data_IF_708268972012
#
_entry.id   IF_708268972012
#
_cell.length_a   1.000
_cell.length_b   1.000
_cell.length_c   1.000
_cell.angle_alpha   90.00
_cell.angle_beta   90.00
_cell.angle_gamma   90.00
#
_symmetry.space_group_name_H-M   'P 1'
#
loop_
_entity.id
_entity.type
_entity.pdbx_description
1 polymer ?
#
# COMPACT_ATOMS: atom_id res chain seq x y z
N UNK A 1 9.88 -23.63 37.52
CA UNK A 1 10.43 -23.11 36.48
C UNK A 1 10.27 -21.72 36.64
N UNK A 2 11.03 -20.64 36.82
CA UNK A 2 10.87 -19.25 36.93
C UNK A 2 11.17 -18.63 35.84
N UNK A 3 9.86 -18.15 34.92
CA UNK A 3 10.26 -17.31 34.06
C UNK A 3 10.62 -15.83 33.98
N UNK A 4 12.31 -16.01 33.35
CA UNK A 4 12.72 -14.87 33.41
C UNK A 4 11.80 -13.90 32.76
N UNK A 5 11.15 -12.98 33.85
CA UNK A 5 10.41 -11.57 32.86
C UNK A 5 11.27 -10.65 32.55
N UNK A 6 12.14 -10.81 32.92
CA UNK A 6 13.11 -9.64 31.67
C UNK A 6 12.63 -9.79 29.89
N UNK A 7 11.93 -8.71 29.98
CA UNK A 7 11.84 -8.77 28.10
C UNK A 7 11.92 -7.87 27.45
N UNK A 8 13.19 -8.11 26.45
CA UNK A 8 13.41 -6.61 25.97
C UNK A 8 12.65 -5.95 25.17
N UNK A 9 11.12 -6.49 24.73
CA UNK A 9 10.23 -5.56 24.32
C UNK A 9 8.77 -6.70 25.03
N UNK A 10 7.89 -5.41 24.64
CA UNK A 10 6.48 -5.57 24.97
C UNK A 10 5.80 -6.20 23.99
N UNK A 11 5.97 -5.67 23.33
CA UNK A 11 5.24 -6.50 21.72
C UNK A 11 6.21 -7.07 20.76
N UNK A 12 6.21 -7.77 19.71
CA UNK A 12 6.52 -8.56 18.52
C UNK A 12 5.48 -8.22 17.31
N UNK A 13 5.70 -7.83 16.28
CA UNK A 13 4.60 -7.68 14.93
C UNK A 13 5.57 -8.63 14.36
N UNK A 14 4.77 -9.21 13.42
CA UNK A 14 5.48 -9.96 12.42
C UNK A 14 4.80 -9.06 10.95
N UNK A 15 6.03 -8.92 10.21
CA UNK A 15 5.81 -7.53 9.00
C UNK A 15 5.55 -6.63 9.05
N UNK A 16 6.43 -5.65 8.67
CA UNK A 16 6.17 -4.47 8.61
C UNK A 16 5.66 -3.74 7.41
N UNK A 17 4.38 -4.32 6.67
CA UNK A 17 3.47 -4.17 5.66
C UNK A 17 2.30 -2.80 6.27
N UNK A 18 1.49 -2.61 5.01
CA UNK A 18 0.51 -1.82 6.11
C UNK A 18 -0.07 -1.97 7.44
N UNK A 19 -0.81 -3.28 7.89
CA UNK A 19 -1.30 -3.41 9.23
C UNK A 19 0.05 -3.25 10.38
N UNK A 20 1.47 -3.72 9.89
CA UNK A 20 2.14 -3.76 10.86
C UNK A 20 2.66 -2.34 10.89
N UNK A 21 2.97 -1.95 10.48
CA UNK A 21 3.51 -0.17 10.21
C UNK A 21 2.41 0.40 11.46
N UNK A 22 1.43 0.34 11.09
CA UNK A 22 0.59 1.25 11.72
C UNK A 22 0.69 0.89 13.55
N UNK A 23 0.24 -0.56 13.42
CA UNK A 23 0.10 -1.07 14.54
C UNK A 23 1.38 -0.97 15.33
N UNK A 24 2.45 -1.32 15.07
CA UNK A 24 3.90 -0.43 15.40
C UNK A 24 4.16 1.08 16.34
N UNK A 25 3.63 1.95 14.88
CA UNK A 25 3.50 3.27 15.44
C UNK A 25 2.63 2.98 16.49
N UNK A 26 1.20 2.79 16.22
CA UNK A 26 0.25 3.35 18.12
C UNK A 26 0.82 2.47 19.23
N UNK A 27 1.29 1.49 18.94
CA UNK A 27 1.92 0.93 20.39
C UNK A 27 3.08 1.50 20.83
N UNK A 28 4.13 2.27 19.97
CA UNK A 28 4.96 3.10 20.26
C UNK A 28 4.65 4.16 20.58
N UNK A 29 3.71 5.25 19.92
CA UNK A 29 2.71 6.16 20.64
C UNK A 29 2.42 6.11 21.96
N UNK A 30 1.94 4.78 22.64
CA UNK A 30 1.31 4.52 23.78
C UNK A 30 2.62 4.20 25.12
N UNK A 31 3.51 4.05 24.29
CA UNK A 31 5.30 3.95 25.41
C UNK A 31 5.36 2.43 25.20
N UNK A 32 4.80 1.41 24.25
CA UNK A 32 5.38 0.09 24.36
C UNK A 32 6.58 -0.25 23.35
N UNK A 33 7.74 -0.77 24.36
CA UNK A 33 8.76 -1.57 23.33
C UNK A 33 8.43 -2.29 22.11
N UNK A 34 8.06 -1.86 20.94
CA UNK A 34 8.01 -2.66 19.50
C UNK A 34 9.00 -3.48 19.17
N UNK A 35 9.00 -4.29 18.71
CA UNK A 35 9.99 -5.10 17.78
C UNK A 35 9.06 -5.27 16.11
N UNK A 36 9.84 -5.23 15.36
CA UNK A 36 9.19 -5.32 14.28
C UNK A 36 9.78 -6.78 13.53
N UNK A 37 9.38 -7.69 13.12
CA UNK A 37 10.30 -8.82 12.33
C UNK A 37 10.23 -8.47 10.69
N UNK A 38 10.76 -8.28 9.73
CA UNK A 38 10.53 -8.29 8.60
C UNK A 38 11.06 -9.14 7.89
N UNK A 39 10.63 -10.36 7.11
CA UNK A 39 11.30 -11.06 6.19
C UNK A 39 12.20 -10.83 5.07
N UNK A 40 11.76 -9.86 4.79
CA UNK A 40 12.43 -8.73 3.49
C UNK A 40 13.61 -7.74 3.84
N UNK A 41 14.50 -7.22 2.77
CA UNK A 41 15.28 -6.27 3.43
C UNK A 41 14.67 -5.05 3.06
N UNK A 42 14.95 -4.09 3.56
CA UNK A 42 14.96 -2.21 3.77
C UNK A 42 15.57 -2.43 2.07
N UNK A 43 14.67 -1.25 1.56
CA UNK A 43 14.76 -1.01 0.34
C UNK A 43 15.54 0.50 -0.23
N UNK A 44 16.85 0.70 -0.15
CA UNK A 44 16.59 2.42 -0.85
C UNK A 44 15.78 2.49 -2.22
N UNK A 45 16.46 3.84 -2.38
CA UNK A 45 15.91 4.17 -4.32
C UNK A 45 16.70 3.49 -5.16
N UNK A 46 18.42 3.51 -4.76
CA UNK A 46 18.75 2.83 -5.58
C UNK A 46 19.18 1.65 -5.36
N UNK A 47 18.41 0.62 -4.96
CA UNK A 47 18.24 -0.81 -4.47
C UNK A 47 17.02 -1.41 -5.64
N UNK A 48 16.11 -0.77 -5.46
CA UNK A 48 14.73 -0.27 -6.96
C UNK A 48 15.35 -1.05 -8.28
N UNK A 49 14.68 -1.85 -8.50
CA UNK A 49 14.72 -2.67 -10.47
C UNK A 49 14.50 -1.32 -11.05
N UNK A 50 15.27 -1.08 -12.02
CA UNK A 50 15.29 0.27 -13.11
C UNK A 50 14.45 -0.39 -14.25
N UNK A 51 13.76 -1.90 -14.15
CA UNK A 51 13.16 -2.49 -15.08
C UNK A 51 12.96 -3.91 -14.43
N UNK A 52 11.84 -4.09 -15.01
CA UNK A 52 11.32 -5.98 -14.76
C UNK A 52 12.09 -7.08 -15.04
N UNK A 53 12.77 -7.01 -16.25
CA UNK A 53 13.82 -7.74 -16.93
C UNK A 53 15.00 -8.14 -15.66
N UNK A 54 14.73 -7.09 -14.53
CA UNK A 54 16.19 -7.59 -13.79
C UNK A 54 15.43 -8.46 -12.33
N UNK A 55 15.23 -9.89 -12.71
CA UNK A 55 14.54 -10.46 -12.16
C UNK A 55 14.62 -10.54 -10.87
N UNK A 56 16.01 -10.91 -10.74
CA UNK A 56 16.98 -10.76 -9.48
C UNK A 56 16.63 -9.72 -8.32
N UNK A 57 16.65 -8.43 -8.71
CA UNK A 57 15.68 -7.15 -7.84
C UNK A 57 14.21 -7.43 -7.83
N UNK A 58 14.08 -7.52 -8.90
CA UNK A 58 12.07 -7.79 -9.33
C UNK A 58 11.67 -8.55 -8.30
N UNK A 59 11.93 -10.11 -8.75
CA UNK A 59 11.11 -11.36 -8.09
C UNK A 59 11.98 -11.79 -6.92
N UNK A 60 10.39 -11.95 -5.53
CA UNK A 60 11.06 -12.91 -4.63
C UNK A 60 10.02 -14.20 -4.53
N UNK A 61 11.87 -14.71 -5.01
CA UNK A 61 11.49 -16.19 -4.76
C UNK A 61 12.84 -16.96 -4.20
N UNK A 62 12.90 -17.26 -3.25
CA UNK A 62 13.89 -17.73 -2.09
C UNK A 62 14.44 -19.30 -2.88
N UNK A 63 13.58 -19.22 -3.13
CA UNK A 63 14.03 -21.16 -3.11
C UNK A 63 15.00 -21.42 -4.92
N UNK A 64 14.80 -19.73 -5.37
CA UNK A 64 15.41 -19.97 -6.27
C UNK A 64 16.68 -18.88 -6.10
N UNK A 65 17.15 -18.08 -4.85
CA UNK A 65 17.67 -17.12 -4.60
C UNK A 65 17.48 -15.37 -5.02
N UNK A 66 16.15 -15.73 -5.31
CA UNK A 66 15.91 -14.32 -5.99
C UNK A 66 15.17 -13.67 -4.61
N UNK A 67 15.65 -12.53 -4.35
CA UNK A 67 15.60 -11.53 -3.03
C UNK A 67 14.75 -10.53 -3.48
N UNK A 68 13.85 -10.32 -4.50
CA UNK A 68 13.27 -9.00 -5.24
C UNK A 68 12.09 -8.28 -4.31
N UNK A 69 11.26 -7.63 -4.88
CA UNK A 69 10.73 -6.46 -4.11
C UNK A 69 9.31 -7.25 -4.20
N UNK A 70 8.97 -7.76 -5.22
CA UNK A 70 7.62 -8.13 -5.58
C UNK A 70 7.17 -9.66 -5.78
N UNK A 71 6.48 -10.21 -4.87
CA UNK A 71 6.20 -11.52 -4.47
C UNK A 71 5.22 -12.34 -5.37
N UNK A 72 4.57 -12.80 -5.73
CA UNK A 72 3.41 -13.99 -6.20
C UNK A 72 3.48 -14.86 -5.42
N UNK A 73 2.23 -15.03 -5.46
CA UNK A 73 1.52 -16.15 -4.59
C UNK A 73 0.31 -16.87 -5.79
N UNK A 74 0.54 -18.31 -6.07
CA UNK A 74 -0.56 -18.64 -7.19
C UNK A 74 -1.31 -19.29 -6.20
N UNK A 75 -2.91 -19.03 -6.36
CA UNK A 75 -3.90 -19.76 -5.95
C UNK A 75 -4.49 -20.58 -6.55
N UNK A 76 -5.50 -21.49 -6.69
CA UNK A 76 -6.38 -21.87 -7.76
C UNK A 76 -7.06 -21.24 -8.65
N UNK A 77 -7.90 -20.35 -8.52
CA UNK A 77 -8.70 -19.79 -9.10
C UNK A 77 -7.74 -17.90 -9.23
N UNK A 78 -6.71 -17.48 -8.93
CA UNK A 78 -6.49 -16.17 -8.80
C UNK A 78 -5.07 -16.14 -8.08
N UNK A 79 -3.93 -15.32 -8.71
CA UNK A 79 -2.84 -14.90 -8.34
C UNK A 79 -2.56 -13.81 -7.71
N UNK A 80 -1.66 -13.58 -6.74
CA UNK A 80 -1.94 -12.47 -5.49
C UNK A 80 -0.03 -11.72 -6.26
N UNK A 81 -0.48 -10.65 -6.60
CA UNK A 81 0.94 -9.86 -6.19
C UNK A 81 0.94 -8.88 -4.81
N UNK A 82 2.14 -9.23 -4.53
CA UNK A 82 2.51 -8.51 -3.13
C UNK A 82 3.88 -8.02 -2.56
N UNK A 83 4.39 -6.76 -1.95
CA UNK A 83 5.28 -6.72 -2.00
C UNK A 83 6.44 -7.56 -0.62
N UNK A 84 7.66 -7.47 -0.80
CA UNK A 84 8.47 -8.60 0.02
C UNK A 84 9.81 -7.47 0.80
N UNK A 85 9.91 -6.80 1.76
CA UNK A 85 10.99 -5.99 2.43
C UNK A 85 9.68 -4.88 3.07
N UNK A 86 10.33 -4.44 3.90
CA UNK A 86 10.19 -3.17 4.73
C UNK A 86 9.18 -2.43 4.01
N UNK A 87 8.17 -2.04 4.40
CA UNK A 87 6.76 -1.35 4.09
C UNK A 87 5.70 -2.61 3.27
N UNK A 88 6.22 -3.67 2.82
CA UNK A 88 5.25 -4.81 2.54
C UNK A 88 4.49 -4.41 1.45
N UNK A 89 3.20 -3.90 1.30
CA UNK A 89 2.59 -3.81 -0.20
C UNK A 89 2.46 -2.22 -0.95
N UNK A 90 3.24 -1.59 0.42
CA UNK A 90 3.32 -0.43 -0.46
C UNK A 90 4.67 -0.41 -1.02
N UNK A 91 5.68 -0.76 -1.27
CA UNK A 91 6.85 -1.31 -2.13
C UNK A 91 5.97 -1.13 -3.80
N UNK A 92 4.71 -2.19 -4.19
CA UNK A 92 4.81 -2.68 -5.13
C UNK A 92 3.38 -2.05 -5.63
N UNK A 93 2.73 -1.44 -5.16
CA UNK A 93 1.26 -1.09 -5.10
C UNK A 93 1.37 0.33 -6.15
N UNK A 94 0.02 0.91 -6.69
CA UNK A 94 -0.05 1.75 -7.52
C UNK A 94 -0.68 3.35 -6.86
N UNK A 95 0.10 3.38 -5.72
CA UNK A 95 -0.27 4.30 -4.86
C UNK A 95 -1.48 4.94 -5.46
N UNK A 96 -3.02 4.26 -5.18
CA UNK A 96 -3.74 4.87 -5.43
C UNK A 96 -4.37 4.59 -3.81
N UNK A 97 -5.33 5.68 -3.19
CA UNK A 97 -5.73 5.92 -1.87
C UNK A 97 -7.44 5.83 -2.18
N UNK A 98 -7.78 5.14 -2.62
CA UNK A 98 -9.49 4.88 -2.74
C UNK A 98 -9.76 4.19 -1.12
N UNK A 99 -10.85 5.08 -1.32
CA UNK A 99 -11.88 4.52 -0.15
C UNK A 99 -12.54 3.53 -0.86
N UNK A 100 -13.29 2.60 -0.50
CA UNK A 100 -13.92 1.38 -1.04
C UNK A 100 -15.61 2.01 -1.29
N UNK A 101 -16.16 1.68 -2.22
CA UNK A 101 -17.63 2.37 -2.38
C UNK A 101 -18.67 1.38 -1.43
N UNK A 102 -19.68 2.25 -1.12
CA UNK A 102 -20.53 1.82 -0.22
C UNK A 102 -21.29 0.38 -0.65
N UNK A 103 -21.22 -0.11 -1.61
CA UNK A 103 -21.29 -1.56 -1.63
C UNK A 103 -20.11 -2.52 -1.10
N UNK A 104 -19.16 -2.20 -1.11
CA UNK A 104 -18.05 -3.07 -0.74
C UNK A 104 -18.09 -3.37 1.21
N UNK A 105 -18.91 -2.30 1.71
CA UNK A 105 -19.25 -2.38 3.16
C UNK A 105 -20.77 -3.08 3.32
N UNK A 106 -21.39 -3.46 2.56
CA UNK A 106 -23.00 -3.81 2.48
C UNK A 106 -22.66 -5.06 2.29
N UNK A 107 -21.17 -5.90 1.84
CA UNK A 107 -20.71 -7.35 1.54
C UNK A 107 -21.10 -8.41 3.05
N UNK A 108 -22.21 -9.56 3.16
CA UNK A 108 -22.11 -10.04 4.04
C UNK A 108 -20.89 -10.62 5.22
N UNK A 109 -19.83 -10.84 4.39
CA UNK A 109 -18.45 -10.99 4.73
C UNK A 109 -18.24 -10.20 5.61
N UNK A 110 -18.32 -9.08 5.95
CA UNK A 110 -18.75 -7.66 6.95
C UNK A 110 -19.18 -8.12 8.00
N UNK A 111 -18.72 -9.01 9.02
CA UNK A 111 -19.19 -9.44 10.01
C UNK A 111 -19.26 -8.01 11.25
N UNK A 112 -20.66 -7.85 12.10
CA UNK A 112 -20.76 -6.91 12.92
C UNK A 112 -21.48 -5.17 12.43
N UNK A 113 -21.39 -5.10 11.06
CA UNK A 113 -22.54 -3.96 10.58
C UNK A 113 -21.77 -2.80 10.79
N UNK A 114 -22.10 -1.79 9.53
CA UNK A 114 -21.81 -0.55 10.19
C UNK A 114 -20.07 -0.19 10.11
N UNK A 115 -19.28 -0.71 9.13
CA UNK A 115 -18.19 -0.59 9.26
C UNK A 115 -17.47 0.38 8.25
N UNK A 116 -18.47 0.86 7.33
CA UNK A 116 -18.72 1.98 6.95
C UNK A 116 -18.17 3.63 7.71
N UNK A 117 -19.51 3.93 8.71
CA UNK A 117 -18.97 4.88 9.82
C UNK A 117 -18.07 4.70 10.67
N UNK A 118 -17.79 3.51 10.65
CA UNK A 118 -16.64 2.62 12.16
C UNK A 118 -15.24 3.04 11.24
N UNK A 119 -14.86 2.80 10.31
CA UNK A 119 -14.00 3.09 9.47
C UNK A 119 -13.35 4.34 9.44
N UNK A 120 -14.34 5.29 8.92
CA UNK A 120 -14.73 6.84 8.16
C UNK A 120 -13.67 7.27 8.99
N UNK A 121 -13.54 7.40 10.33
CA UNK A 121 -12.86 8.62 11.25
C UNK A 121 -10.84 8.07 10.75
N UNK A 122 -10.85 7.02 10.25
CA UNK A 122 -9.32 6.32 10.39
C UNK A 122 -9.14 6.45 9.06
N UNK A 123 -10.29 6.44 8.05
CA UNK A 123 -9.48 6.83 6.67
C UNK A 123 -9.08 8.91 6.85
N UNK A 124 -9.90 9.23 7.44
CA UNK A 124 -9.57 10.80 7.50
C UNK A 124 -8.21 10.95 8.52
N UNK A 125 -7.64 9.97 9.26
CA UNK A 125 -6.36 10.42 9.69
C UNK A 125 -5.49 9.62 8.85
N UNK A 126 -5.66 8.54 8.18
CA UNK A 126 -4.67 7.80 6.90
C UNK A 126 -4.82 8.92 6.19
N UNK A 127 -5.63 8.84 5.67
CA UNK A 127 -5.52 10.54 4.50
C UNK A 127 -4.07 11.99 4.55
N UNK A 128 -4.59 12.26 6.11
CA UNK A 128 -3.86 13.05 6.77
C UNK A 128 -2.35 12.70 6.82
N UNK A 129 -1.85 11.42 7.36
CA UNK A 129 -0.93 11.16 7.66
C UNK A 129 0.17 10.77 6.72
N UNK A 130 -0.91 10.15 5.35
CA UNK A 130 -0.36 10.02 4.14
C UNK A 130 -0.10 10.89 3.32
N UNK A 131 -0.34 12.12 3.38
CA UNK A 131 -0.46 13.21 2.74
C UNK A 131 -0.86 12.85 1.69
N UNK A 132 -2.53 12.63 1.69
CA UNK A 132 -3.07 12.17 0.71
C UNK A 132 -3.84 13.52 -0.44
N UNK A 133 -3.53 13.56 -1.46
CA UNK A 133 -3.79 14.35 -2.41
C UNK A 133 -4.63 13.93 -3.41
N UNK A 134 -5.28 14.90 -4.33
CA UNK A 134 -5.73 14.48 -5.49
C UNK A 134 -5.14 14.65 -6.74
N UNK A 135 -4.48 13.76 -7.55
CA UNK A 135 -4.16 13.44 -9.04
C UNK A 135 -4.41 15.19 -9.41
N UNK A 136 -3.74 15.69 -9.44
CA UNK A 136 -3.44 17.02 -10.42
C UNK A 136 -3.54 17.10 -11.43
N UNK A 137 -2.29 15.96 -12.32
CA UNK A 137 -2.19 15.69 -13.67
C UNK A 137 -3.36 14.80 -14.32
N UNK A 138 -3.97 15.42 -15.59
CA UNK A 138 -4.75 14.81 -16.55
C UNK A 138 -3.87 14.63 -17.61
N UNK A 139 -3.73 13.40 -18.08
CA UNK A 139 -2.53 13.44 -19.36
C UNK A 139 -3.69 12.92 -20.19
N UNK A 140 -2.94 12.52 -21.88
CA UNK A 140 -3.81 12.07 -22.53
C UNK A 140 -4.81 10.93 -22.83
N UNK A 141 -4.07 9.90 -21.84
CA UNK A 141 -5.11 8.21 -21.45
C UNK A 141 -6.09 9.04 -20.64
N UNK A 142 -6.33 9.67 -19.83
CA UNK A 142 -7.06 10.14 -18.96
C UNK A 142 -8.44 10.75 -19.70
N UNK A 143 -7.70 11.86 -20.68
CA UNK A 143 -8.74 12.29 -21.65
C UNK A 143 -9.57 10.89 -22.40
N UNK A 144 -8.74 10.06 -23.28
CA UNK A 144 -9.50 9.12 -24.19
C UNK A 144 -10.05 8.49 -23.25
N UNK A 145 -9.88 7.99 -21.51
CA UNK A 145 -10.84 7.11 -20.85
C UNK A 145 -12.04 8.42 -20.48
N UNK A 146 -12.00 9.62 -20.45
CA UNK A 146 -13.00 10.48 -19.92
C UNK A 146 -14.24 10.54 -21.54
N UNK A 147 -13.44 10.61 -22.70
CA UNK A 147 -14.12 10.44 -23.58
C UNK A 147 -15.51 9.37 -23.79
N UNK A 148 -14.31 7.81 -23.11
CA UNK A 148 -14.87 6.99 -23.29
C UNK A 148 -15.97 6.62 -22.50
N UNK A 149 -15.98 7.31 -21.58
CA UNK A 149 -16.99 7.35 -20.43
C UNK A 149 -18.35 8.36 -21.18
N UNK A 150 -18.00 9.70 -21.69
CA UNK A 150 -18.95 10.35 -22.21
C UNK A 150 -19.68 9.39 -23.15
N UNK A 151 -19.13 8.74 -24.23
CA UNK A 151 -19.91 8.32 -25.06
C UNK A 151 -20.86 6.63 -24.06
N UNK A 152 -20.18 6.38 -23.29
CA UNK A 152 -21.27 5.40 -22.14
C UNK A 152 -22.02 6.17 -21.55
N UNK A 153 -22.43 7.05 -21.66
CA UNK A 153 -23.37 7.94 -20.94
C UNK A 153 -22.73 8.04 -19.22
N UNK A 154 -21.43 7.91 -19.10
CA UNK A 154 -20.96 7.96 -17.47
C UNK A 154 -19.61 8.85 -17.35
N UNK A 155 -19.99 9.95 -18.20
CA UNK A 155 -19.30 11.21 -18.03
C UNK A 155 -19.12 11.52 -16.41
N UNK A 156 -20.25 11.42 -15.54
CA UNK A 156 -20.26 11.93 -14.15
C UNK A 156 -19.46 10.79 -13.11
N UNK A 157 -19.09 9.67 -13.76
CA UNK A 157 -18.36 8.50 -13.13
C UNK A 157 -16.97 8.52 -13.11
N UNK A 158 -16.50 9.61 -13.98
CA UNK A 158 -14.94 9.99 -14.18
C UNK A 158 -15.02 10.85 -13.20
N UNK A 159 -13.29 10.67 -12.45
CA UNK A 159 -12.31 10.99 -11.46
C UNK A 159 -11.15 11.37 -11.32
N UNK A 160 -10.24 12.23 -11.18
CA UNK A 160 -9.52 11.83 -10.30
C UNK A 160 -9.01 10.93 -9.24
N UNK A 161 -8.73 10.30 -9.14
CA UNK A 161 -8.38 9.65 -7.55
C UNK A 161 -7.52 10.16 -7.12
N UNK A 162 -7.68 10.21 -6.10
CA UNK A 162 -6.82 10.04 -4.45
C UNK A 162 -5.34 9.24 -4.37
N UNK A 163 -3.55 9.81 -4.15
CA UNK A 163 -2.75 9.40 -4.26
C UNK A 163 -2.10 9.59 -3.18
N UNK A 164 -0.96 9.09 -3.06
CA UNK A 164 -0.09 8.98 -1.71
C UNK A 164 1.23 9.86 -2.36
N UNK A 165 1.33 10.46 -3.50
CA UNK A 165 2.24 11.60 -3.86
C UNK A 165 2.05 13.11 -4.04
N UNK A 166 3.20 13.51 -3.19
CA UNK A 166 3.39 15.14 -2.90
C UNK A 166 3.87 15.46 -4.07
N UNK A 167 3.03 16.55 -4.81
CA UNK A 167 3.10 17.52 -6.17
C UNK A 167 3.34 18.56 -5.83
N UNK A 168 4.95 19.37 -5.92
CA UNK A 168 5.08 20.13 -5.57
C UNK A 168 4.99 21.30 -6.78
N UNK A 169 4.63 22.53 -6.84
CA UNK A 169 4.27 23.89 -7.54
C UNK A 169 5.67 24.04 -8.08
N UNK A 170 7.19 23.42 -7.86
CA UNK A 170 8.14 23.58 -8.63
C UNK A 170 8.56 22.60 -9.78
N UNK A 171 7.58 21.04 -9.98
CA UNK A 171 7.76 19.89 -9.97
C UNK A 171 7.89 19.94 -12.09
N UNK A 172 8.98 20.65 -12.61
CA UNK A 172 9.02 20.42 -14.25
C UNK A 172 9.33 18.83 -14.28
N UNK A 173 7.95 18.51 -15.35
CA UNK A 173 8.08 17.15 -15.06
C UNK A 173 9.36 16.72 -15.97
N UNK A 174 10.00 15.72 -15.76
CA UNK A 174 11.60 15.39 -16.47
C UNK A 174 10.98 14.41 -17.12
N UNK A 175 10.17 15.14 -18.40
CA UNK A 175 10.14 13.58 -18.96
C UNK A 175 11.47 12.88 -20.15
N UNK A 176 11.80 12.04 -18.72
CA UNK A 176 12.85 11.24 -19.10
C UNK A 176 12.54 9.65 -18.86
N UNK A 177 11.93 9.18 -19.98
CA UNK A 177 12.49 7.73 -20.07
C UNK A 177 12.77 6.86 -21.30
#
# INVERSE_FOLDING_TARGET
>A
MKVNTNRDFDVVIIGSGFGGSVSALRLAQKGYKVAVLERGKRYRPKDFPKTSWNIRKHLWFPKLFLYGIQCITLFRDLFVIHGSGVGGGSLVYANTHLIPPDKAFADSGWVGGGWKERLSPYYKTAKKMLGTTKAPVFGKTDQMLRECADEMGKADSFYNVDVGIHFSEESEWIDEI
#
